data_IF_605645889186
#
_entry.id   IF_605645889186
#
_cell.length_a   1.000
_cell.length_b   1.000
_cell.length_c   1.000
_cell.angle_alpha   90.00
_cell.angle_beta   90.00
_cell.angle_gamma   90.00
#
_symmetry.space_group_name_H-M   'P 1'
#
loop_
_entity.id
_entity.type
_entity.pdbx_description
1 polymer ?
#
# COMPACT_ATOMS: atom_id res chain seq x y z
N UNK A 1 -6.14 13.55 -4.81
CA UNK A 1 -4.76 14.14 -5.14
C UNK A 1 -3.96 14.15 -3.35
N UNK A 2 -3.07 13.26 -3.17
CA UNK A 2 -2.39 13.99 -1.71
C UNK A 2 -1.59 15.08 -2.54
N UNK A 3 -1.72 15.84 -1.58
CA UNK A 3 -0.42 16.84 -1.99
C UNK A 3 0.55 16.73 -1.20
N UNK A 4 1.43 16.52 -1.29
CA UNK A 4 2.97 16.21 -0.91
C UNK A 4 3.62 17.04 -1.35
N UNK A 5 3.54 18.42 -1.62
CA UNK A 5 5.12 18.98 -2.00
C UNK A 5 5.16 20.07 -0.95
N UNK A 6 5.91 20.48 -0.83
CA UNK A 6 6.43 21.48 0.16
C UNK A 6 5.52 23.04 0.74
N UNK A 7 5.28 23.52 -0.04
CA UNK A 7 4.11 24.18 -0.02
C UNK A 7 2.59 23.74 0.59
N UNK A 8 2.75 22.74 0.82
CA UNK A 8 1.54 21.81 1.06
C UNK A 8 2.05 21.45 2.74
N UNK A 9 2.99 20.92 2.92
CA UNK A 9 4.31 20.55 3.77
C UNK A 9 3.69 22.22 4.70
N UNK A 10 4.23 23.13 4.49
CA UNK A 10 4.63 24.63 5.14
C UNK A 10 2.64 25.23 5.48
N UNK A 11 1.75 24.89 4.61
CA UNK A 11 0.28 25.39 5.20
C UNK A 11 0.27 24.60 6.23
N UNK A 12 0.13 23.08 5.94
CA UNK A 12 0.10 22.31 7.49
C UNK A 12 0.74 22.32 8.82
N UNK A 13 1.86 22.86 8.45
CA UNK A 13 2.58 23.10 9.42
C UNK A 13 2.23 24.59 10.11
N UNK A 14 2.02 25.63 9.49
CA UNK A 14 1.13 26.84 10.05
C UNK A 14 -0.12 26.57 10.50
N UNK A 15 -0.92 25.91 9.81
CA UNK A 15 -2.12 25.22 10.39
C UNK A 15 -2.15 24.66 11.82
N UNK A 16 -1.47 23.86 12.24
CA UNK A 16 -1.11 22.87 13.41
C UNK A 16 -0.51 23.93 14.51
N UNK A 17 0.37 24.62 14.02
CA UNK A 17 0.93 25.37 14.74
C UNK A 17 -0.35 26.31 15.63
N UNK A 18 -0.90 27.38 14.69
CA UNK A 18 -2.05 27.98 14.68
C UNK A 18 -2.81 27.27 16.10
N UNK A 19 -3.45 25.90 15.32
CA UNK A 19 -4.55 25.31 15.92
C UNK A 19 -4.30 24.76 16.90
N UNK A 20 -2.97 24.33 17.16
CA UNK A 20 -2.37 24.15 18.59
C UNK A 20 -1.73 24.41 19.74
N UNK A 21 -1.64 25.76 19.63
CA UNK A 21 -0.93 26.65 20.23
C UNK A 21 -1.07 26.54 21.39
N UNK A 22 -2.21 26.32 21.90
CA UNK A 22 -2.59 26.97 23.34
C UNK A 22 -3.62 25.10 23.72
N UNK A 23 -3.06 24.38 23.25
CA UNK A 23 -4.25 22.97 23.46
C UNK A 23 -3.14 22.11 23.80
N UNK A 24 -2.77 21.74 25.57
CA UNK A 24 -1.80 20.67 25.70
C UNK A 24 -2.32 19.26 25.00
N UNK A 25 -1.23 18.44 24.71
CA UNK A 25 -1.76 17.17 24.30
C UNK A 25 -0.52 16.14 24.76
N UNK A 26 -1.42 15.37 25.22
CA UNK A 26 -0.75 14.08 26.37
C UNK A 26 0.13 13.03 25.12
N UNK A 27 -0.68 12.74 23.77
CA UNK A 27 0.02 12.27 22.89
C UNK A 27 -0.13 12.11 21.41
N UNK A 28 0.11 12.00 20.77
CA UNK A 28 -0.07 12.13 19.03
C UNK A 28 -0.46 10.67 18.58
N UNK A 29 -1.45 10.50 17.88
CA UNK A 29 -1.78 8.97 17.08
C UNK A 29 -1.27 9.72 16.13
N UNK A 30 -0.27 8.98 14.85
CA UNK A 30 -0.46 8.95 13.48
C UNK A 30 -0.68 7.80 12.72
N UNK A 31 -1.06 7.74 11.60
CA UNK A 31 -1.45 6.93 10.70
C UNK A 31 -0.64 6.89 9.60
N UNK A 32 -0.31 6.08 9.02
CA UNK A 32 0.23 6.04 7.28
C UNK A 32 1.52 7.26 7.41
N UNK A 33 2.52 6.32 6.16
CA UNK A 33 3.26 6.83 5.84
C UNK A 33 3.70 8.62 5.87
N UNK A 34 2.88 9.34 5.12
CA UNK A 34 2.93 10.67 5.11
C UNK A 34 2.54 11.29 6.50
N UNK A 35 1.76 10.96 7.21
CA UNK A 35 1.71 11.83 8.75
C UNK A 35 3.00 11.56 9.39
N UNK A 36 3.25 9.91 9.74
CA UNK A 36 5.13 9.45 10.62
C UNK A 36 5.91 10.35 9.62
N UNK A 37 6.14 10.97 8.29
CA UNK A 37 7.45 11.81 7.89
C UNK A 37 7.38 13.08 8.30
N UNK A 38 6.09 13.82 8.45
CA UNK A 38 5.59 14.92 8.45
C UNK A 38 5.93 15.07 10.15
N UNK A 39 5.47 13.70 10.82
CA UNK A 39 5.59 14.32 12.38
C UNK A 39 7.45 13.97 12.58
N UNK A 40 7.94 13.29 12.46
CA UNK A 40 9.32 13.23 12.32
C UNK A 40 10.12 14.25 12.02
N UNK A 41 9.78 14.76 10.94
CA UNK A 41 10.33 16.28 11.14
C UNK A 41 9.94 17.51 11.18
N UNK A 42 8.66 17.55 11.92
CA UNK A 42 8.27 18.74 12.63
C UNK A 42 7.71 18.84 14.55
N UNK A 43 7.31 17.65 14.42
CA UNK A 43 7.13 17.38 16.20
C UNK A 43 7.72 17.65 16.82
N UNK A 44 8.94 17.65 17.37
CA UNK A 44 9.44 18.47 18.19
C UNK A 44 9.44 20.79 17.71
N UNK A 45 9.06 20.77 17.19
CA UNK A 45 8.88 22.29 16.65
C UNK A 45 6.99 22.67 16.99
N UNK A 46 6.19 21.60 16.65
CA UNK A 46 5.21 22.34 16.52
C UNK A 46 4.89 20.96 17.92
N UNK A 47 5.31 20.32 19.07
CA UNK A 47 4.37 19.42 19.87
C UNK A 47 5.93 19.21 20.78
N UNK A 48 6.79 20.23 20.97
CA UNK A 48 7.94 19.67 21.69
C UNK A 48 7.51 18.86 22.95
N UNK A 49 7.98 17.51 22.86
CA UNK A 49 8.32 16.53 24.05
C UNK A 49 6.91 15.81 24.04
N UNK A 50 5.94 15.65 22.97
CA UNK A 50 4.61 15.11 22.86
C UNK A 50 5.15 13.16 22.27
N UNK A 51 4.76 12.03 22.95
CA UNK A 51 4.91 11.20 22.68
C UNK A 51 4.30 11.18 21.03
N UNK A 52 4.53 9.87 20.22
CA UNK A 52 3.80 10.11 18.77
C UNK A 52 3.84 8.12 19.06
N UNK A 53 2.51 7.70 18.89
CA UNK A 53 2.10 6.56 18.33
C UNK A 53 1.84 6.37 17.29
N UNK A 54 2.45 5.81 16.17
CA UNK A 54 2.25 5.35 14.89
C UNK A 54 1.84 4.19 14.79
N UNK A 55 0.95 3.70 13.40
CA UNK A 55 0.77 2.80 13.13
C UNK A 55 0.53 2.77 11.75
N UNK A 56 0.38 1.92 10.66
CA UNK A 56 0.12 1.72 9.20
C UNK A 56 1.45 1.89 8.59
N UNK A 57 2.74 2.22 9.52
CA UNK A 57 3.90 2.55 8.65
C UNK A 57 4.43 1.47 7.48
N UNK A 58 4.22 1.48 6.06
CA UNK A 58 5.50 0.54 5.29
C UNK A 58 6.32 1.22 5.06
N UNK A 59 7.50 -0.21 5.21
CA UNK A 59 8.86 0.04 4.64
C UNK A 59 9.38 0.53 5.93
N UNK A 60 8.91 0.55 6.89
CA UNK A 60 9.54 1.46 8.09
C UNK A 60 11.18 0.27 8.59
N UNK A 61 12.10 1.10 8.62
CA UNK A 61 13.33 0.85 8.98
C UNK A 61 13.20 1.61 10.54
N UNK A 62 14.65 1.00 11.38
CA UNK A 62 14.69 1.18 12.40
C UNK A 62 15.19 2.27 12.91
N UNK A 63 16.15 3.15 11.92
CA UNK A 63 17.57 4.32 11.74
C UNK A 63 16.07 5.27 11.27
N UNK A 64 14.90 5.32 11.34
CA UNK A 64 14.20 6.52 11.05
C UNK A 64 13.59 7.30 12.30
N UNK A 65 13.63 6.37 13.39
CA UNK A 65 13.42 7.08 14.63
C UNK A 65 14.75 6.43 16.06
N UNK A 66 15.69 6.46 15.27
CA UNK A 66 16.66 6.01 16.12
C UNK A 66 17.67 7.11 16.82
N UNK A 67 17.12 8.05 16.24
CA UNK A 67 17.58 9.53 16.75
C UNK A 67 15.97 10.42 17.72
N UNK A 68 15.25 9.91 17.41
CA UNK A 68 14.18 10.52 17.92
C UNK A 68 13.76 10.30 18.99
N UNK A 69 12.99 10.73 20.36
CA UNK A 69 12.65 10.32 21.55
C UNK A 69 10.86 10.38 21.17
N UNK A 70 10.53 9.27 22.23
CA UNK A 70 9.26 9.09 22.18
C UNK A 70 8.57 8.85 20.94
N UNK A 71 9.11 8.41 20.34
CA UNK A 71 8.51 7.38 18.83
C UNK A 71 8.03 6.18 19.26
N UNK A 72 7.32 5.47 19.02
CA UNK A 72 7.12 4.13 18.82
C UNK A 72 5.70 3.51 18.09
N UNK A 73 4.98 2.48 17.70
CA UNK A 73 4.17 2.09 17.12
C UNK A 73 4.40 0.75 16.68
N UNK A 74 3.07 0.79 15.50
CA UNK A 74 3.09 -0.51 14.97
C UNK A 74 3.23 -0.40 13.26
N UNK A 75 4.38 -1.42 12.85
CA UNK A 75 4.45 -0.98 11.29
C UNK A 75 3.65 -2.13 10.65
N UNK A 76 3.43 -1.82 9.56
CA UNK A 76 2.69 -2.47 8.12
C UNK A 76 3.85 -2.93 7.25
N UNK A 77 3.58 -4.58 7.28
CA UNK A 77 4.63 -5.68 6.74
C UNK A 77 3.57 -6.40 6.07
N UNK A 78 3.93 -6.32 4.84
CA UNK A 78 3.34 -7.51 3.97
C UNK A 78 4.39 -8.69 3.13
N UNK A 79 4.25 -9.96 3.76
CA UNK A 79 5.36 -10.69 2.98
C UNK A 79 4.98 -10.96 1.86
N UNK A 80 4.68 -10.10 0.83
CA UNK A 80 4.99 -10.59 -0.62
C UNK A 80 5.51 -11.66 -1.08
N UNK A 81 7.06 -11.82 -0.84
CA UNK A 81 7.65 -12.96 -0.81
C UNK A 81 7.44 -14.82 -0.93
N UNK A 82 6.49 -14.60 1.08
CA UNK A 82 5.53 -16.12 1.10
C UNK A 82 4.46 -15.82 0.77
N UNK A 83 3.66 -14.96 0.12
CA UNK A 83 2.24 -15.05 -0.52
C UNK A 83 2.48 -15.46 -1.71
N UNK A 84 3.74 -14.99 -2.55
CA UNK A 84 3.86 -15.50 -3.98
C UNK A 84 4.91 -17.35 -3.96
N UNK A 85 5.28 -17.20 -2.91
CA UNK A 85 5.84 -18.97 -2.47
C UNK A 85 4.72 -19.92 -2.25
N UNK A 86 3.16 -19.35 -1.46
CA UNK A 86 2.32 -19.85 -1.34
C UNK A 86 1.72 -20.17 -2.57
N UNK A 87 1.16 -19.03 -3.39
CA UNK A 87 0.34 -19.25 -4.50
C UNK A 87 1.31 -20.53 -5.59
N UNK A 88 2.64 -20.33 -5.79
CA UNK A 88 3.02 -20.90 -6.45
C UNK A 88 3.22 -22.79 -5.83
N UNK A 89 3.70 -23.04 -4.75
CA UNK A 89 3.24 -24.22 -3.86
C UNK A 89 1.70 -24.42 -4.47
N UNK A 90 0.67 -23.88 -4.46
CA UNK A 90 -0.89 -24.37 -4.91
C UNK A 90 -0.91 -24.74 -6.17
N UNK A 91 -0.16 -23.59 -7.26
CA UNK A 91 -0.18 -23.69 -8.29
C UNK A 91 0.88 -24.16 -9.19
N UNK A 92 1.48 -25.43 -8.87
CA UNK A 92 2.67 -25.77 -9.59
C UNK A 92 3.23 -25.22 -11.21
N UNK A 93 2.15 -25.21 -12.16
CA UNK A 93 2.12 -24.94 -13.77
C UNK A 93 1.75 -24.01 -14.20
N UNK A 94 1.93 -23.08 -12.95
CA UNK A 94 2.24 -21.34 -12.92
C UNK A 94 3.23 -20.81 -13.92
N UNK A 95 3.12 -19.68 -14.98
CA UNK A 95 3.74 -19.41 -15.72
C UNK A 95 4.06 -17.74 -15.74
N UNK A 96 2.97 -17.26 -14.88
CA UNK A 96 2.84 -15.75 -15.09
C UNK A 96 1.96 -15.72 -13.36
N UNK A 97 2.11 -14.24 -13.02
CA UNK A 97 1.64 -13.80 -11.93
C UNK A 97 1.19 -11.97 -12.65
N UNK A 98 0.46 -11.60 -12.90
CA UNK A 98 0.06 -10.57 -12.61
C UNK A 98 -0.31 -9.60 -11.77
N UNK A 99 0.55 -8.72 -11.37
CA UNK A 99 -0.22 -7.91 -9.73
C UNK A 99 -0.49 -6.91 -10.11
N UNK A 100 -1.89 -6.52 -9.79
CA UNK A 100 -2.55 -5.26 -10.27
C UNK A 100 -2.77 -4.43 -8.76
N UNK A 101 -2.14 -3.12 -9.23
CA UNK A 101 -1.70 -2.10 -8.58
C UNK A 101 -2.27 -0.82 -8.97
N UNK A 102 -2.37 0.40 -8.15
CA UNK A 102 -2.78 1.67 -8.62
C UNK A 102 -1.03 2.20 -9.00
N UNK A 103 -1.43 3.62 -9.19
CA UNK A 103 -0.28 4.23 -9.83
C UNK A 103 0.31 5.44 -8.69
N UNK A 104 -0.08 5.27 -7.30
CA UNK A 104 0.48 6.03 -5.75
C UNK A 104 1.92 5.81 -5.75
N UNK A 105 2.10 6.54 -4.76
CA UNK A 105 3.29 6.40 -4.33
C UNK A 105 3.53 5.05 -3.63
N UNK A 106 2.61 4.15 -2.66
CA UNK A 106 1.98 2.81 -2.57
C UNK A 106 2.78 2.21 -4.01
N UNK A 107 1.82 1.93 -4.87
CA UNK A 107 1.73 1.30 -5.57
C UNK A 107 3.04 1.28 -6.58
N UNK A 108 3.59 2.52 -6.41
CA UNK A 108 5.48 2.41 -7.36
C UNK A 108 6.12 1.73 -6.58
N UNK A 109 5.98 1.86 -5.38
CA UNK A 109 7.13 0.92 -4.40
C UNK A 109 6.84 -0.08 -4.07
N UNK A 110 5.31 -0.98 -4.16
CA UNK A 110 5.17 -2.24 -4.30
C UNK A 110 5.80 -2.66 -5.62
N UNK A 111 5.60 -1.92 -6.40
CA UNK A 111 6.08 -2.26 -8.41
C UNK A 111 7.61 -2.57 -8.10
N UNK A 112 8.22 -1.69 -7.05
CA UNK A 112 10.15 -1.77 -7.32
C UNK A 112 10.17 -3.03 -6.34
N UNK A 113 9.49 -3.64 -5.54
CA UNK A 113 9.69 -4.75 -4.53
C UNK A 113 9.27 -5.78 -5.22
N UNK A 114 8.15 -5.51 -6.07
CA UNK A 114 7.39 -6.86 -7.23
C UNK A 114 9.13 -7.35 -8.02
N UNK A 115 9.08 -6.64 -8.48
CA UNK A 115 10.48 -6.48 -9.74
C UNK A 115 11.79 -6.65 -9.31
N UNK A 116 12.05 -6.39 -7.84
CA UNK A 116 13.26 -6.62 -7.32
C UNK A 116 12.97 -8.23 -6.66
N UNK A 117 11.74 -8.91 -6.31
CA UNK A 117 11.24 -10.26 -6.05
C UNK A 117 11.12 -11.06 -7.04
N UNK A 118 11.00 -10.73 -8.60
CA UNK A 118 11.23 -11.33 -9.95
C UNK A 118 12.66 -11.79 -9.93
N UNK A 119 13.32 -10.86 -9.68
CA UNK A 119 14.50 -11.57 -10.33
C UNK A 119 15.38 -12.47 -9.12
N UNK A 120 14.72 -12.60 -7.86
CA UNK A 120 14.85 -13.92 -6.95
C UNK A 120 14.79 -15.04 -7.12
N UNK A 121 13.30 -14.97 -7.69
CA UNK A 121 12.55 -16.37 -8.16
C UNK A 121 13.04 -17.22 -8.88
N UNK A 122 13.38 -18.63 -8.72
CA UNK A 122 13.95 -19.51 -8.96
C UNK A 122 12.78 -19.91 -10.17
N UNK A 123 12.90 -20.02 -11.51
CA UNK A 123 12.18 -20.46 -12.30
C UNK A 123 11.53 -19.65 -13.57
N UNK A 124 11.23 -19.94 -14.33
CA UNK A 124 10.36 -19.64 -15.45
C UNK A 124 8.87 -18.45 -15.25
N UNK A 125 8.50 -18.02 -14.19
CA UNK A 125 7.75 -17.69 -13.45
C UNK A 125 7.60 -16.04 -13.84
N UNK A 126 7.27 -15.46 -14.76
CA UNK A 126 6.76 -13.98 -14.83
C UNK A 126 6.22 -13.60 -13.81
N UNK A 127 6.47 -11.98 -13.22
CA UNK A 127 6.02 -11.10 -12.49
C UNK A 127 5.59 -10.28 -13.81
N UNK A 128 4.35 -10.08 -14.15
CA UNK A 128 3.48 -8.50 -14.56
C UNK A 128 3.56 -7.38 -13.79
N UNK A 129 3.62 -6.17 -13.67
CA UNK A 129 2.66 -5.17 -13.06
C UNK A 129 1.66 -4.53 -14.00
N UNK A 130 0.17 -4.39 -13.20
CA UNK A 130 -0.43 -3.89 -14.37
C UNK A 130 -1.32 -2.28 -13.24
N UNK A 131 -0.73 -1.26 -13.72
CA UNK A 131 -1.03 -0.17 -12.79
C UNK A 131 -1.73 0.68 -13.77
N UNK A 132 -2.39 1.63 -13.49
CA UNK A 132 -3.27 3.11 -14.49
C UNK A 132 -4.61 2.34 -15.08
N UNK A 133 -4.83 1.44 -14.70
CA UNK A 133 -6.22 1.05 -15.84
C UNK A 133 -7.34 1.32 -14.88
N UNK A 134 -8.68 1.76 -15.86
CA UNK A 134 -9.40 1.91 -15.14
C UNK A 134 -10.38 0.55 -14.85
N UNK A 135 -11.09 0.51 -13.81
CA UNK A 135 -11.73 -0.48 -13.34
C UNK A 135 -12.39 -1.14 -14.74
N UNK A 136 -13.82 -0.84 -15.39
CA UNK A 136 -13.85 -1.79 -16.47
C UNK A 136 -13.04 -2.20 -17.22
N UNK A 137 -11.96 -1.51 -17.63
CA UNK A 137 -10.66 -2.13 -18.32
C UNK A 137 -10.00 -3.20 -17.61
N UNK A 138 -9.68 -3.07 -16.34
CA UNK A 138 -9.47 -4.68 -15.41
C UNK A 138 -10.76 -5.47 -15.71
N UNK A 139 -11.88 -5.26 -15.77
CA UNK A 139 -12.67 -6.73 -15.39
C UNK A 139 -12.65 -6.83 -17.24
N UNK A 140 -12.21 -6.39 -17.83
CA UNK A 140 -11.88 -7.09 -19.14
C UNK A 140 -10.64 -7.93 -19.74
N UNK A 141 -9.93 -6.65 -19.19
CA UNK A 141 -8.39 -7.67 -18.71
C UNK A 141 -8.07 -9.17 -17.94
N UNK A 142 -8.65 -8.80 -16.87
CA UNK A 142 -8.96 -10.40 -15.81
C UNK A 142 -9.38 -11.20 -16.62
N UNK A 143 -10.66 -11.17 -17.20
CA UNK A 143 -11.56 -12.47 -17.86
C UNK A 143 -11.04 -12.55 -19.21
N UNK A 144 -9.81 -12.07 -19.62
CA UNK A 144 -8.92 -12.32 -20.48
C UNK A 144 -7.51 -13.18 -20.52
N UNK A 145 -7.35 -13.41 -19.04
CA UNK A 145 -5.99 -14.23 -18.84
C UNK A 145 -6.10 -15.41 -19.08
N UNK A 146 -4.61 -15.76 -20.12
CA UNK A 146 -4.48 -17.23 -19.98
C UNK A 146 -4.32 -17.75 -18.98
N UNK A 147 -4.99 -19.78 -19.13
CA UNK A 147 -4.78 -20.69 -18.10
C UNK A 147 -2.78 -20.77 -17.53
N UNK A 148 -3.06 -21.09 -16.41
CA UNK A 148 -1.80 -20.58 -15.81
C UNK A 148 -1.06 -19.33 -15.17
N UNK A 149 -1.88 -18.89 -15.28
CA UNK A 149 -1.62 -17.21 -14.88
C UNK A 149 -2.73 -17.29 -13.52
N UNK A 150 -1.90 -16.05 -12.49
CA UNK A 150 -2.54 -16.05 -11.01
C UNK A 150 -2.30 -14.54 -11.19
N UNK A 151 -3.57 -14.02 -10.40
CA UNK A 151 -3.50 -12.17 -9.71
C UNK A 151 -3.13 -12.03 -8.45
N UNK A 152 -2.31 -11.35 -8.27
CA UNK A 152 -2.39 -10.79 -7.23
C UNK A 152 -2.60 -9.39 -6.62
N UNK A 153 -3.75 -9.43 -6.26
CA UNK A 153 -4.29 -7.88 -5.70
C UNK A 153 -3.15 -7.16 -4.73
N UNK A 154 -2.85 -6.12 -4.72
CA UNK A 154 -2.31 -5.57 -4.37
C UNK A 154 -3.52 -4.15 -3.60
N UNK A 155 -3.06 -3.27 -2.77
CA UNK A 155 -3.71 -1.97 -2.42
C UNK A 155 -3.76 -1.19 -3.71
N UNK A 156 -5.22 -0.94 -4.08
CA UNK A 156 -5.96 -0.11 -5.46
C UNK A 156 -6.78 0.62 -4.82
N UNK A 157 -6.46 2.35 -4.73
CA UNK A 157 -7.39 3.07 -4.95
C UNK A 157 -7.26 3.85 -6.33
N UNK A 158 -8.47 3.24 -6.82
CA UNK A 158 -8.63 4.12 -8.11
C UNK A 158 -9.03 5.73 -7.90
N UNK A 159 -7.91 7.09 -8.28
CA UNK A 159 -8.66 7.95 -8.61
C UNK A 159 -9.59 8.64 -9.70
N UNK A 160 -9.77 7.67 -10.41
CA UNK A 160 -10.85 7.68 -11.70
C UNK A 160 -12.32 7.42 -11.81
N UNK A 161 -12.78 6.51 -10.94
CA UNK A 161 -14.00 6.63 -10.22
C UNK A 161 -14.77 6.81 -9.15
N UNK A 162 -15.72 7.73 -9.50
CA UNK A 162 -16.52 8.06 -8.00
C UNK A 162 -17.46 6.42 -7.60
N UNK A 163 -17.48 5.57 -8.37
CA UNK A 163 -18.01 4.54 -8.17
C UNK A 163 -17.09 3.22 -6.91
N UNK A 164 -16.24 3.43 -7.17
CA UNK A 164 -15.03 2.18 -7.00
C UNK A 164 -13.95 2.99 -5.56
N UNK A 165 -14.67 3.48 -4.44
CA UNK A 165 -14.87 3.95 -3.06
C UNK A 165 -13.61 3.11 -2.31
N UNK A 166 -14.05 2.09 -2.39
CA UNK A 166 -13.75 0.76 -1.48
C UNK A 166 -12.94 -0.25 -2.30
N UNK A 167 -11.64 -1.05 -1.40
CA UNK A 167 -10.92 -2.27 -1.78
C UNK A 167 -12.10 -3.06 -1.76
N UNK A 168 -12.88 -2.99 -1.25
CA UNK A 168 -14.16 -4.37 -1.65
C UNK A 168 -14.60 -4.38 -3.01
N UNK A 169 -15.11 -3.10 -3.50
CA UNK A 169 -15.94 -2.75 -4.83
C UNK A 169 -14.34 -3.49 -5.91
N UNK A 170 -13.13 -3.09 -5.97
CA UNK A 170 -11.62 -3.76 -6.85
C UNK A 170 -12.10 -5.02 -6.50
N UNK A 171 -12.17 -5.69 -5.90
CA UNK A 171 -11.83 -6.93 -4.99
C UNK A 171 -12.65 -7.60 -5.81
N UNK A 172 -13.90 -7.75 -5.45
CA UNK A 172 -15.16 -7.98 -6.28
C UNK A 172 -15.07 -8.02 -7.63
N UNK A 173 -14.76 -7.10 -8.02
CA UNK A 173 -14.87 -6.41 -9.59
C UNK A 173 -14.19 -7.47 -10.18
N UNK A 174 -12.56 -7.76 -9.42
CA UNK A 174 -11.30 -8.27 -10.56
C UNK A 174 -11.87 -10.27 -10.05
N UNK A 175 -12.74 -10.67 -9.22
CA UNK A 175 -13.16 -11.54 -8.68
C UNK A 175 -13.78 -12.15 -9.34
N UNK A 176 -14.84 -11.71 -9.50
CA UNK A 176 -16.14 -12.10 -10.35
C UNK A 176 -15.80 -12.05 -12.10
N UNK A 177 -14.91 -11.72 -12.40
CA UNK A 177 -14.48 -11.45 -13.98
C UNK A 177 -13.41 -12.62 -14.41
N UNK A 178 -12.51 -13.11 -13.24
CA UNK A 178 -10.90 -13.51 -13.24
C UNK A 178 -11.57 -14.61 -14.02
N UNK A 179 -11.33 -15.08 -14.61
CA UNK A 179 -10.92 -16.70 -15.28
C UNK A 179 -10.04 -17.52 -14.68
N UNK A 180 -9.31 -17.01 -13.69
CA UNK A 180 -7.89 -17.76 -12.85
C UNK A 180 -8.04 -17.26 -11.35
N UNK A 181 -7.22 -18.12 -10.48
CA UNK A 181 -7.25 -17.57 -9.35
C UNK A 181 -6.53 -16.11 -8.92
N UNK A 182 -7.25 -15.57 -8.14
CA UNK A 182 -6.82 -14.05 -7.40
C UNK A 182 -6.55 -14.71 -5.81
N UNK A 183 -5.67 -13.92 -5.81
CA UNK A 183 -4.59 -13.89 -4.51
C UNK A 183 -4.39 -12.01 -4.11
N UNK A 184 -4.27 -12.38 -2.37
CA UNK A 184 -4.28 -10.59 -1.80
C UNK A 184 -3.11 -10.73 -0.92
N UNK A 185 -2.44 -10.01 -0.66
CA UNK A 185 -1.74 -9.81 0.84
C UNK A 185 -2.36 -8.95 1.92
N UNK A 186 -3.40 -8.95 1.56
CA UNK A 186 -4.47 -7.63 2.86
C UNK A 186 -5.58 -8.55 3.40
N UNK A 187 -6.04 -8.36 4.46
CA UNK A 187 -7.25 -8.77 5.02
C UNK A 187 -8.13 -8.16 5.12
N UNK A 188 -8.38 -7.13 4.57
CA UNK A 188 -9.44 -6.12 4.06
C UNK A 188 -9.65 -6.45 2.47
N UNK A 189 -9.30 -7.40 2.39
CA UNK A 189 -10.04 -8.32 0.86
C UNK A 189 -10.82 -9.44 1.06
N UNK A 190 -10.87 -10.10 2.28
CA UNK A 190 -11.46 -11.13 2.77
C UNK A 190 -12.89 -10.80 2.51
N UNK A 191 -13.68 -11.56 2.05
CA UNK A 191 -14.70 -12.33 1.59
C UNK A 191 -15.42 -11.18 0.46
N UNK A 192 -14.42 -10.86 -0.19
CA UNK A 192 -15.14 -10.09 -1.53
C UNK A 192 -14.43 -10.96 -2.45
N UNK A 193 -14.46 -12.12 -2.52
CA UNK A 193 -14.17 -12.77 -3.34
C UNK A 193 -12.58 -13.70 -3.44
N UNK A 194 -11.86 -12.95 -2.59
CA UNK A 194 -10.17 -13.77 -2.79
C UNK A 194 -10.38 -14.01 -1.43
#
# INVERSE_FOLDING_TARGET
>A
KRLTDQLHLDNLHRLLAHKYQAVPLDAIVSTDNDAFDFLRRYRDELFPGVPVVFSGVNWFQDDQISTLHGFTGVVESADHAATIGLMLRLHPETERIVAIMDSTTTGKALRTELEALATTLTGSVAIESWDAFAPEELAHKVAALPEKTLVMLMPYASSHAARFSAHADIARLISENSAVPVYASWDFYLGHGI
#
